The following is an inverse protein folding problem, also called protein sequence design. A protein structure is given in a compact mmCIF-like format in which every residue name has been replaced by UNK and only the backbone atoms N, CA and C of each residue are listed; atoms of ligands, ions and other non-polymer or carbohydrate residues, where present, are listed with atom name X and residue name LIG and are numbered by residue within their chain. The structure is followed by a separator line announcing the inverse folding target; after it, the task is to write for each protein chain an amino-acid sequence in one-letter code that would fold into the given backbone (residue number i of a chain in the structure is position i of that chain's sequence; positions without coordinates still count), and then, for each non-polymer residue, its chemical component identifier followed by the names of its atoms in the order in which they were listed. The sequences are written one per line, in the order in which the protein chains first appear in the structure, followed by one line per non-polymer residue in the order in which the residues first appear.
data_IF_741271419396
#
_entry.id   IF_741271419396
#
_cell.length_a   1.000
_cell.length_b   1.000
_cell.length_c   1.000
_cell.angle_alpha   90.00
_cell.angle_beta   90.00
_cell.angle_gamma   90.00
#
_symmetry.space_group_name_H-M   'P 1'
#
loop_
_entity.id
_entity.type
_entity.pdbx_description
1 polymer ?
#
# COMPACT_ATOMS: atom_id res chain seq x y z
N UNK A 1 18.82 -10.84 -0.61
CA UNK A 1 18.59 -9.78 0.53
C UNK A 1 17.87 -10.78 1.63
N UNK A 2 18.54 -11.49 2.79
CA UNK A 2 17.10 -11.89 3.06
C UNK A 2 16.31 -10.54 4.38
N UNK A 3 15.26 -10.91 4.23
CA UNK A 3 14.11 -9.40 4.08
C UNK A 3 13.85 -10.20 6.06
N UNK A 4 14.72 -10.55 6.37
CA UNK A 4 14.02 -10.12 7.81
C UNK A 4 13.85 -9.42 8.82
N UNK A 5 12.20 -9.17 9.40
CA UNK A 5 11.59 -7.81 9.16
C UNK A 5 11.81 -7.47 10.73
N UNK A 6 13.22 -7.58 11.27
CA UNK A 6 13.61 -7.54 12.69
C UNK A 6 15.09 -6.63 12.58
N UNK A 7 15.95 -7.24 11.45
CA UNK A 7 17.19 -6.24 10.48
C UNK A 7 16.14 -5.07 10.27
N UNK A 8 15.05 -5.18 9.48
CA UNK A 8 14.62 -3.85 8.44
C UNK A 8 14.33 -2.85 9.85
N UNK A 9 13.70 -3.35 10.53
CA UNK A 9 13.12 -2.80 11.93
C UNK A 9 14.67 -1.57 13.02
N UNK A 10 15.11 -2.57 12.59
CA UNK A 10 16.47 -1.62 13.51
C UNK A 10 17.30 -0.62 12.67
N UNK A 11 16.86 -0.88 11.23
CA UNK A 11 17.66 -0.38 10.43
C UNK A 11 17.03 1.13 10.29
N UNK A 12 15.50 0.88 10.09
CA UNK A 12 14.55 1.82 9.86
C UNK A 12 14.73 3.04 11.53
N UNK A 13 15.07 2.46 12.72
CA UNK A 13 14.90 3.19 13.51
C UNK A 13 16.50 3.46 14.03
N UNK A 14 17.67 3.29 13.02
CA UNK A 14 18.98 3.35 13.28
C UNK A 14 18.89 5.58 12.87
N UNK A 15 19.92 6.11 13.63
CA UNK A 15 20.62 7.65 13.37
C UNK A 15 20.20 7.90 11.76
N UNK A 16 21.52 7.06 10.94
CA UNK A 16 22.55 6.88 9.75
C UNK A 16 21.48 6.25 8.71
N UNK A 17 19.68 6.08 8.85
CA UNK A 17 18.81 5.83 8.19
C UNK A 17 18.97 6.21 6.73
N UNK A 18 19.32 5.63 5.41
CA UNK A 18 19.70 6.21 3.82
C UNK A 18 17.81 5.88 3.50
N UNK A 19 17.70 7.11 3.73
CA UNK A 19 16.24 7.22 3.39
C UNK A 19 15.58 7.28 1.66
N UNK A 20 17.17 7.06 0.95
CA UNK A 20 17.32 7.16 -0.53
C UNK A 20 17.22 5.64 -0.89
N UNK A 21 17.67 4.83 -0.25
CA UNK A 21 17.46 3.48 -0.30
C UNK A 21 16.15 3.15 -0.58
N UNK A 22 15.44 3.26 0.34
CA UNK A 22 14.05 2.70 0.73
C UNK A 22 12.87 3.54 -0.60
N UNK A 23 13.31 4.98 -0.61
CA UNK A 23 12.63 5.66 -2.28
C UNK A 23 13.06 5.12 -3.30
N UNK A 24 14.24 4.67 -3.93
CA UNK A 24 14.57 3.57 -4.96
C UNK A 24 13.67 2.35 -4.65
N UNK A 25 13.51 1.74 -3.94
CA UNK A 25 13.05 0.38 -3.53
C UNK A 25 11.45 0.88 -3.84
N UNK A 26 11.04 1.98 -2.91
CA UNK A 26 9.78 1.75 -3.64
C UNK A 26 9.52 2.33 -5.15
N UNK A 27 9.88 2.73 -5.15
CA UNK A 27 9.98 3.05 -6.77
C UNK A 27 9.68 2.44 -7.77
N UNK A 28 10.81 1.38 -7.39
CA UNK A 28 11.27 -0.14 -8.43
C UNK A 28 9.56 -0.70 -8.14
N UNK A 29 8.78 -1.08 -7.13
CA UNK A 29 7.47 -1.51 -6.72
C UNK A 29 6.91 -1.18 -6.93
N UNK A 30 6.95 0.51 -7.38
CA UNK A 30 5.32 1.05 -8.00
C UNK A 30 5.66 1.17 -9.76
N UNK A 31 6.60 1.24 -10.44
CA UNK A 31 7.03 0.41 -12.00
C UNK A 31 6.13 -0.92 -12.31
N UNK A 32 6.62 -2.04 -11.14
CA UNK A 32 6.35 -3.43 -11.01
C UNK A 32 4.51 -3.29 -10.85
N UNK A 33 3.86 -2.26 -10.18
CA UNK A 33 2.78 -2.99 -9.74
C UNK A 33 2.09 -2.95 -10.31
N UNK A 34 2.13 -2.98 -11.89
CA UNK A 34 0.85 -3.00 -12.35
C UNK A 34 0.79 -4.54 -12.86
N UNK A 35 1.94 -5.37 -12.54
CA UNK A 35 1.54 -7.02 -12.68
C UNK A 35 1.62 -7.43 -10.97
N UNK A 36 0.88 -6.80 -10.29
CA UNK A 36 1.16 -7.52 -8.90
C UNK A 36 0.06 -8.72 -8.84
N UNK A 37 -0.63 -8.76 -9.63
CA UNK A 37 -1.26 -10.57 -9.93
C UNK A 37 -0.43 -11.58 -10.00
N UNK A 38 0.82 -11.10 -10.70
CA UNK A 38 1.79 -12.24 -11.12
C UNK A 38 2.86 -12.53 -9.57
N UNK A 39 2.59 -11.13 -8.35
CA UNK A 39 3.57 -11.29 -7.15
C UNK A 39 3.36 -12.34 -6.34
N UNK A 40 4.04 -14.01 -5.96
CA UNK A 40 4.13 -14.74 -5.30
C UNK A 40 4.04 -14.15 -4.05
N UNK A 41 3.52 -14.91 -3.22
CA UNK A 41 3.06 -14.27 -1.54
C UNK A 41 4.61 -14.08 -1.09
N UNK A 42 5.31 -14.74 -1.31
CA UNK A 42 6.75 -13.54 -0.70
C UNK A 42 7.34 -12.83 -1.09
N UNK A 43 7.12 -12.29 -2.02
CA UNK A 43 7.38 -10.95 -3.35
C UNK A 43 6.54 -10.06 -2.96
N UNK A 44 4.90 -10.49 -2.88
CA UNK A 44 4.27 -9.54 -1.91
C UNK A 44 4.49 -8.75 -0.51
N UNK A 45 4.81 -9.99 0.44
CA UNK A 45 5.16 -9.66 1.50
C UNK A 45 6.60 -8.74 1.98
N UNK A 46 6.97 -9.03 0.73
CA UNK A 46 8.55 -8.12 0.71
C UNK A 46 8.55 -7.09 0.37
N UNK A 47 7.62 -6.71 -0.48
CA UNK A 47 7.16 -5.37 -1.18
C UNK A 47 6.60 -4.84 -0.25
N UNK A 48 5.43 -5.19 0.62
CA UNK A 48 4.97 -4.72 1.31
C UNK A 48 5.55 -3.76 2.98
N UNK A 49 6.86 -5.34 2.80
CA UNK A 49 7.29 -4.17 4.05
C UNK A 49 8.68 -3.32 3.79
N UNK A 50 9.08 -3.09 2.31
CA UNK A 50 9.59 -2.00 1.67
C UNK A 50 8.69 -0.59 1.67
N UNK A 51 7.86 -0.88 1.30
CA UNK A 51 7.00 0.52 1.42
C UNK A 51 6.36 0.48 2.79
N UNK A 52 6.51 -0.38 3.61
CA UNK A 52 6.03 -0.25 4.90
C UNK A 52 6.92 0.75 5.90
N UNK A 53 8.21 0.47 5.51
CA UNK A 53 9.55 1.13 6.13
C UNK A 53 10.10 2.28 5.11
N UNK A 54 10.02 2.08 3.84
CA UNK A 54 9.58 3.52 3.15
C UNK A 54 8.63 4.60 4.14
N UNK A 55 7.20 4.23 4.17
CA UNK A 55 6.25 5.22 5.12
C UNK A 55 6.57 5.73 5.92
N UNK A 56 7.45 4.68 7.12
CA UNK A 56 8.14 5.12 8.46
C UNK A 56 9.08 6.11 8.66
N UNK A 57 10.29 5.72 7.39
CA UNK A 57 11.22 6.74 7.42
C UNK A 57 10.93 8.15 6.82
N UNK A 58 9.45 8.45 5.87
CA UNK A 58 9.46 9.50 5.83
C UNK A 58 8.03 9.88 6.70
N UNK A 59 8.12 9.58 7.57
CA UNK A 59 6.67 9.88 8.95
C UNK A 59 5.70 9.60 8.56
N UNK A 60 4.91 9.23 7.67
CA UNK A 60 3.77 8.84 7.19
C UNK A 60 2.91 8.48 8.36
N UNK A 61 1.91 9.01 9.06
CA UNK A 61 1.32 8.40 10.28
C UNK A 61 0.51 7.01 9.48
N UNK A 62 0.27 5.83 11.04
CA UNK A 62 -0.29 4.51 10.89
C UNK A 62 -1.86 5.18 10.67
N UNK A 63 -2.25 6.13 11.05
CA UNK A 63 -3.87 6.54 11.23
C UNK A 63 -4.32 6.62 9.32
N UNK A 64 -3.21 7.16 8.86
CA UNK A 64 -3.12 7.81 7.33
C UNK A 64 -3.08 6.50 6.17
N UNK A 65 -1.99 5.78 6.99
CA UNK A 65 -1.86 4.04 6.10
C UNK A 65 -3.15 3.27 6.16
N UNK A 66 -3.60 3.52 7.55
CA UNK A 66 -5.36 2.48 7.97
C UNK A 66 -6.21 2.75 7.01
N UNK A 67 -6.42 4.00 7.21
CA UNK A 67 -7.59 4.77 6.13
C UNK A 67 -7.50 4.29 5.29
N UNK A 68 -6.54 3.82 4.40
CA UNK A 68 -6.14 3.35 3.09
C UNK A 68 -7.25 1.60 2.77
N UNK A 69 -6.39 1.30 4.18
CA UNK A 69 -7.36 -0.48 4.41
C UNK A 69 -8.34 -0.48 4.60
N UNK A 70 -8.94 1.15 5.60
CA UNK A 70 -10.79 0.96 6.14
C UNK A 70 -11.32 1.21 4.50
N UNK A 71 -10.91 1.56 3.32
CA UNK A 71 -11.84 1.83 2.37
C UNK A 71 -11.45 0.27 1.22
N UNK A 72 -10.67 -0.33 1.17
CA UNK A 72 -10.52 -1.71 0.50
C UNK A 72 -11.43 -2.38 1.90
N UNK A 73 -11.28 -2.30 2.62
CA UNK A 73 -12.00 -3.67 3.53
C UNK A 73 -13.70 -3.77 3.10
N UNK A 74 -14.17 -2.92 2.72
CA UNK A 74 -15.56 -2.54 2.72
C UNK A 74 -16.07 -2.72 0.99
N UNK A 75 -14.81 -2.97 0.07
CA UNK A 75 -15.22 -3.85 -0.84
C UNK A 75 -14.98 -5.03 -0.75
N UNK A 76 -14.05 -5.98 0.43
CA UNK A 76 -13.39 -6.76 0.44
C UNK A 76 -14.51 -7.58 0.82
N UNK A 77 -15.40 -7.07 1.49
CA UNK A 77 -16.26 -7.21 2.47
C UNK A 77 -17.63 -7.65 1.73
N UNK A 78 -17.69 -6.64 0.60
CA UNK A 78 -19.17 -7.35 -0.12
C UNK A 78 -18.46 -8.00 -1.12
N UNK A 79 -17.42 -8.40 -1.44
CA UNK A 79 -17.08 -9.12 -2.40
C UNK A 79 -16.85 -10.55 -1.87
N UNK A 80 -16.32 -10.67 -0.46
CA UNK A 80 -16.60 -12.28 0.27
C UNK A 80 -18.00 -12.72 0.20
N UNK A 81 -18.94 -11.37 0.66
CA UNK A 81 -20.35 -12.06 0.62
C UNK A 81 -21.08 -12.39 -0.05
N UNK A 82 -20.84 -11.96 -1.43
CA UNK A 82 -21.24 -12.28 -3.09
C UNK A 82 -22.36 -10.94 -2.72
N UNK A 83 -22.17 -10.01 -2.39
CA UNK A 83 -23.30 -8.48 -2.34
C UNK A 83 -22.46 -7.78 -3.47
N UNK A 84 -21.23 -7.44 -3.67
CA UNK A 84 -20.63 -6.94 -5.17
C UNK A 84 -21.39 -6.64 -6.08
N UNK A 85 -22.24 -6.00 -6.49
CA UNK A 85 -22.60 -5.76 -7.77
C UNK A 85 -21.61 -5.30 -8.61
N UNK A 86 -20.85 -4.77 -8.63
CA UNK A 86 -19.95 -3.44 -9.43
C UNK A 86 -18.33 -2.91 -8.58
N UNK A 87 -17.74 -4.17 -8.76
CA UNK A 87 -16.77 -4.25 -8.26
C UNK A 87 -15.70 -3.02 -8.94
N UNK A 88 -15.48 -2.80 -10.46
CA UNK A 88 -14.67 -1.88 -10.94
C UNK A 88 -15.47 -0.13 -10.39
N UNK A 89 -16.72 0.20 -10.05
CA UNK A 89 -17.02 1.14 -9.92
C UNK A 89 -16.41 1.43 -8.05
N UNK A 90 -16.85 0.48 -7.37
CA UNK A 90 -16.07 1.01 -6.46
C UNK A 90 -14.89 0.80 -5.80
N UNK A 91 -14.31 0.30 -6.49
CA UNK A 91 -12.35 0.44 -6.70
C UNK A 91 -12.39 1.41 -7.82
N UNK A 92 -12.91 2.38 -8.43
CA UNK A 92 -13.10 3.86 -9.50
C UNK A 92 -13.15 4.78 -8.58
N UNK A 93 -13.65 4.36 -7.30
CA UNK A 93 -14.30 5.28 -6.12
C UNK A 93 -13.11 5.57 -5.21
N UNK A 94 -12.67 4.31 -4.79
CA UNK A 94 -11.40 4.16 -4.01
C UNK A 94 -10.57 5.03 -4.67
N UNK A 95 -10.11 4.94 -6.31
CA UNK A 95 -9.17 5.63 -6.62
C UNK A 95 -8.95 7.33 -6.62
N UNK A 96 -10.39 7.86 -7.14
CA UNK A 96 -10.24 9.19 -6.72
C UNK A 96 -10.72 9.87 -5.48
N UNK A 97 -10.45 9.14 -4.05
CA UNK A 97 -10.98 9.24 -2.86
C UNK A 97 -9.58 8.94 -2.49
N UNK A 98 -8.58 8.35 -2.99
CA UNK A 98 -6.81 8.32 -2.78
C UNK A 98 -6.38 9.35 -3.44
N UNK A 99 -6.37 10.00 -4.59
CA UNK A 99 -6.11 10.85 -5.35
C UNK A 99 -6.13 12.27 -4.12
N UNK A 100 -7.97 12.14 -3.95
CA UNK A 100 -8.17 13.73 -3.19
C UNK A 100 -7.84 13.52 -1.98
N UNK A 101 -7.22 12.54 -1.13
CA UNK A 101 -5.98 12.06 0.15
C UNK A 101 -4.96 12.83 -0.23
N UNK A 102 -4.70 12.89 -1.10
CA UNK A 102 -3.46 13.00 -1.60
C UNK A 102 -3.29 14.55 -1.67
N UNK A 103 -4.29 14.62 -2.40
CA UNK A 103 -4.50 16.30 -2.77
C UNK A 103 -4.51 17.24 -1.45
N UNK A 104 -4.93 16.98 -0.37
CA UNK A 104 -5.39 17.25 0.75
C UNK A 104 -4.45 16.98 2.00
N UNK A 105 -3.24 16.54 1.56
CA UNK A 105 -2.26 16.23 2.31
C UNK A 105 -1.55 17.28 2.63
N UNK A 106 -0.67 17.44 3.79
CA UNK A 106 -0.37 18.89 3.99
C UNK A 106 1.38 18.73 3.71
N UNK A 107 1.84 19.79 3.72
CA UNK A 107 2.96 19.79 2.83
C UNK A 107 4.41 18.66 3.41
N UNK A 108 4.47 18.47 4.55
CA UNK A 108 5.26 17.54 5.19
C UNK A 108 5.29 15.75 4.88
N UNK A 109 3.82 15.62 4.62
CA UNK A 109 3.47 14.09 4.53
C UNK A 109 2.70 14.54 2.93
N UNK A 110 3.23 14.78 2.22
CA UNK A 110 2.31 14.69 0.60
C UNK A 110 3.43 14.26 -0.23
N UNK A 111 5.07 13.91 0.08
CA UNK A 111 5.63 13.15 -0.51
C UNK A 111 5.85 11.80 -0.39
N UNK A 112 5.30 11.46 0.96
CA UNK A 112 5.02 10.18 1.40
C UNK A 112 3.70 9.39 1.27
N UNK A 113 2.53 10.58 1.18
CA UNK A 113 1.25 9.71 1.12
C UNK A 113 1.25 9.54 -0.64
N UNK A 114 1.81 10.72 -1.16
CA UNK A 114 1.98 10.80 -3.02
C UNK A 114 2.37 8.74 -3.43
N UNK A 115 3.63 8.99 -2.71
CA UNK A 115 4.73 7.80 -3.07
C UNK A 115 3.96 6.48 -2.87
N UNK A 116 3.04 6.61 -1.64
CA UNK A 116 2.46 5.45 -1.25
C UNK A 116 1.33 5.17 -2.57
N UNK A 117 0.66 6.20 -2.86
CA UNK A 117 -0.13 6.67 -4.24
C UNK A 117 0.10 5.56 -5.38
N UNK A 118 1.12 6.43 -5.46
CA UNK A 118 1.93 5.83 -6.94
C UNK A 118 2.14 3.81 -7.38
N UNK A 119 2.37 3.83 -5.63
CA UNK A 119 2.62 2.33 -5.75
C UNK A 119 1.15 1.39 -5.95
N UNK A 120 0.34 2.05 -5.19
CA UNK A 120 -1.31 1.60 -5.08
C UNK A 120 -2.07 1.55 -6.46
N UNK A 121 -2.42 3.05 -7.51
CA UNK A 121 -2.55 3.53 -8.61
C UNK A 121 -2.29 2.59 -9.35
N UNK A 122 -1.60 1.63 -10.22
CA UNK A 122 -1.33 0.62 -11.30
C UNK A 122 -2.27 -0.62 -10.68
N UNK A 123 -2.39 -0.91 -9.50
CA UNK A 123 -2.98 -1.93 -9.19
C UNK A 123 -4.61 -1.51 -9.11
N UNK A 124 -4.92 -0.21 -8.78
CA UNK A 124 -6.40 -0.42 -8.75
C UNK A 124 -6.48 0.03 -10.00
N UNK A 125 -5.79 0.89 -11.22
CA UNK A 125 -6.21 0.76 -12.38
C UNK A 125 -6.65 -0.21 -12.92
N UNK A 126 -6.17 -1.19 -12.99
CA UNK A 126 -6.51 -2.32 -14.05
C UNK A 126 -7.42 -3.24 -13.33
N UNK A 127 -7.60 -3.33 -11.37
CA UNK A 127 -9.42 -3.42 -11.29
C UNK A 127 -10.13 -2.57 -11.33
N UNK A 128 -10.12 -1.21 -11.76
CA UNK A 128 -11.83 -0.60 -12.80
C UNK A 128 -11.54 -0.91 -13.97
N UNK A 129 -10.78 -1.21 -15.06
CA UNK A 129 -10.76 -1.50 -15.98
C UNK A 129 -11.68 -2.94 -16.25
N UNK A 130 -11.29 -3.72 -15.44
CA UNK A 130 -11.51 -5.28 -15.86
C UNK A 130 -12.75 -5.88 -14.35
N UNK A 131 -13.46 -6.22 -14.48
CA UNK A 131 -14.29 -6.54 -13.39
C UNK A 131 -14.19 -8.12 -12.77
N UNK A 132 -13.92 -9.07 -13.98
CA UNK A 132 -13.26 -10.43 -14.07
C UNK A 132 -11.30 -10.01 -13.15
N UNK A 133 -10.85 -9.55 -13.04
CA UNK A 133 -9.75 -9.22 -12.99
C UNK A 133 -9.91 -8.27 -11.28
N UNK A 134 -10.67 -7.45 -11.53
CA UNK A 134 -10.70 -7.35 -9.89
C UNK A 134 -11.45 -7.79 -8.94
N UNK A 135 -12.36 -9.08 -9.29
CA UNK A 135 -12.95 -10.11 -8.62
C UNK A 135 -11.52 -11.22 -8.31
N UNK A 136 -11.28 -11.21 -9.05
CA UNK A 136 -9.93 -12.33 -9.08
C UNK A 136 -9.16 -11.63 -7.91
N UNK A 137 -8.37 -10.78 -7.75
CA UNK A 137 -7.53 -10.38 -7.61
C UNK A 137 -7.88 -9.23 -6.66
N UNK A 138 -8.90 -8.52 -6.39
CA UNK A 138 -8.88 -7.86 -5.03
C UNK A 138 -8.63 -8.44 -3.72
N UNK A 139 -8.74 -9.33 -3.44
CA UNK A 139 -8.13 -10.05 -2.01
C UNK A 139 -6.47 -10.08 -1.96
N UNK A 140 -6.05 -10.45 -3.24
CA UNK A 140 -4.52 -10.06 -3.24
C UNK A 140 -3.96 -9.26 -2.87
N UNK A 141 -4.56 -7.90 -3.38
CA UNK A 141 -4.53 -6.30 -3.12
C UNK A 141 -4.85 -5.66 -1.92
N UNK A 142 -6.18 -6.24 -1.34
CA UNK A 142 -6.02 -6.57 0.25
C UNK A 142 -5.36 -6.90 1.07
N UNK A 143 -4.45 -8.32 0.56
CA UNK A 143 -3.40 -8.71 1.41
C UNK A 143 -1.88 -7.93 1.62
N UNK A 144 -1.94 -7.32 0.27
CA UNK A 144 -1.29 -6.15 0.56
C UNK A 144 -1.32 -5.55 1.68
N UNK A 145 -1.99 -4.34 1.64
CA UNK A 145 -2.41 -3.29 2.02
C UNK A 145 -2.75 -3.66 3.54
N UNK A 146 -2.79 -5.00 3.90
CA UNK A 146 -3.08 -5.31 5.19
C UNK A 146 -1.47 -5.65 5.83
N UNK A 147 -0.07 -6.20 4.51
CA UNK A 147 1.25 -6.75 5.20
C UNK A 147 1.45 -5.13 5.44
N UNK A 148 1.16 -3.87 4.61
CA UNK A 148 1.77 -2.83 4.66
C UNK A 148 1.32 -2.42 5.80
N UNK A 149 0.14 -2.34 6.18
CA UNK A 149 -0.38 -1.69 7.79
C UNK A 149 0.78 -2.35 8.68
N UNK A 150 0.36 -3.91 9.05
CA UNK A 150 1.00 -4.62 9.88
C UNK A 150 2.27 -4.31 10.12
N UNK A 151 3.09 -4.36 9.06
CA UNK A 151 4.75 -3.80 8.97
C UNK A 151 5.01 -2.44 9.69
N UNK A 152 4.37 -1.22 8.79
CA UNK A 152 4.45 -0.08 9.35
C UNK A 152 4.30 0.36 11.16
N UNK A 153 3.09 -0.93 11.24
CA UNK A 153 3.28 -0.47 12.69
C UNK A 153 4.18 -1.18 13.84
N UNK A 154 5.02 -2.64 13.01
CA UNK A 154 6.19 -3.09 13.43
C UNK A 154 7.26 -2.25 13.68
N UNK A 155 7.53 -1.43 12.66
CA UNK A 155 8.49 -0.46 12.44
C UNK A 155 8.72 0.60 13.02
N UNK A 156 7.27 0.73 14.02
CA UNK A 156 7.28 2.05 14.84
C UNK A 156 6.64 3.03 14.15
N UNK A 157 5.70 2.83 13.33
CA UNK A 157 4.74 3.94 12.58
C UNK A 157 4.13 4.69 13.53
N UNK A 158 3.93 6.28 13.65
CA UNK A 158 3.23 6.72 14.71
C UNK A 158 1.99 6.88 14.68
N UNK A 159 1.18 6.86 15.46
CA UNK A 159 -0.33 6.26 15.44
C UNK A 159 -1.36 7.82 15.18
N UNK A 160 -0.98 9.08 15.98
CA UNK A 160 -1.54 10.21 15.86
C UNK A 160 -0.75 11.32 14.85
#
# INVERSE_FOLDING_TARGET
MSLDPFVIRDEVNSKHIDVNKYRRETEEIARSAEKFHEWEPYRLLENAMKVAAFLKVTGLKTNQVRRVLEMARDIELKIRVGRAENITLDVTRMRFLLAYTVGRAGRRERSSIEAFYRVLDPMLKQMSEDEDFARRYFGKFFDFLQAVVAYHRFFGGEEK
#
